data_IF_540452662898
#
_entry.id   IF_540452662898
#
_cell.length_a   1.000
_cell.length_b   1.000
_cell.length_c   1.000
_cell.angle_alpha   90.00
_cell.angle_beta   90.00
_cell.angle_gamma   90.00
#
_symmetry.space_group_name_H-M   'P 1'
#
loop_
_entity.id
_entity.type
_entity.pdbx_description
1 polymer ?
#
# COMPACT_ATOMS: atom_id res chain seq x y z
N UNK A 1 11.60 0.80 -9.07
CA UNK A 1 10.10 1.43 -8.59
C UNK A 1 10.06 1.56 -7.47
N UNK A 2 9.98 3.02 -6.48
CA UNK A 2 9.85 2.89 -5.14
C UNK A 2 8.79 2.11 -4.64
N UNK A 3 7.73 1.88 -5.95
CA UNK A 3 6.61 0.75 -5.29
C UNK A 3 6.95 -0.07 -4.84
N UNK A 4 8.19 -0.92 -6.10
CA UNK A 4 8.12 -2.55 -6.12
C UNK A 4 8.69 -2.49 -4.92
N UNK A 5 9.60 -1.96 -4.51
CA UNK A 5 10.65 -1.77 -3.66
C UNK A 5 9.35 -1.82 -2.26
N UNK A 6 8.39 -0.60 -1.95
CA UNK A 6 7.86 -0.87 -0.73
C UNK A 6 6.83 -2.14 -0.96
N UNK A 7 6.43 -2.07 -1.81
CA UNK A 7 5.76 -3.41 -1.80
C UNK A 7 6.30 -4.88 -1.39
N UNK A 8 7.38 -5.12 -1.79
CA UNK A 8 8.22 -6.23 -1.05
C UNK A 8 8.69 -5.93 0.08
N UNK A 9 9.19 -4.79 0.64
CA UNK A 9 9.11 -4.77 2.26
C UNK A 9 8.03 -4.99 2.69
N UNK A 10 6.86 -4.34 1.91
CA UNK A 10 5.67 -4.41 2.63
C UNK A 10 5.29 -5.98 2.66
N UNK A 11 5.33 -6.86 2.41
CA UNK A 11 5.54 -7.94 1.93
C UNK A 11 6.33 -8.73 2.77
N UNK A 12 7.39 -8.55 3.22
CA UNK A 12 8.79 -9.02 3.78
C UNK A 12 8.25 -9.26 5.35
N UNK A 13 7.84 -7.26 5.78
CA UNK A 13 7.62 -8.03 7.30
C UNK A 13 6.09 -7.69 7.75
N UNK A 14 4.81 -7.59 6.76
CA UNK A 14 3.50 -7.61 7.38
C UNK A 14 3.17 -8.29 6.50
N UNK A 15 2.44 -10.29 7.08
CA UNK A 15 2.27 -11.27 6.60
C UNK A 15 0.40 -11.51 6.63
N UNK A 16 -0.06 -10.49 6.90
CA UNK A 16 -1.66 -9.96 6.50
C UNK A 16 -1.93 -8.78 5.70
N UNK A 17 -3.05 -9.58 4.46
CA UNK A 17 -3.30 -8.17 4.39
C UNK A 17 -3.81 -6.42 5.19
N UNK A 18 -2.98 -5.68 4.54
CA UNK A 18 -3.55 -4.60 4.60
C UNK A 18 -5.07 -4.16 4.70
N UNK A 19 -5.73 -3.40 5.84
CA UNK A 19 -6.66 -3.14 5.59
C UNK A 19 -7.05 -1.37 4.46
N UNK A 20 -8.23 -1.45 4.02
CA UNK A 20 -8.10 -0.76 3.21
C UNK A 20 -7.48 0.85 4.01
N UNK A 21 -7.05 1.88 3.24
CA UNK A 21 -6.73 3.06 3.76
C UNK A 21 -8.31 4.27 3.30
N UNK A 22 -8.32 4.95 4.84
CA UNK A 22 -10.13 5.43 4.82
C UNK A 22 -9.86 6.76 4.29
N UNK A 23 -8.38 7.69 4.09
CA UNK A 23 -8.08 8.58 3.72
C UNK A 23 -6.90 8.52 2.33
N UNK A 24 -8.13 8.54 1.44
CA UNK A 24 -6.28 8.23 -0.24
C UNK A 24 -6.02 10.12 -0.42
N UNK A 25 -6.62 10.57 0.09
CA UNK A 25 -6.43 12.42 -0.28
C UNK A 25 -5.36 12.32 0.50
N UNK A 26 -5.26 12.26 1.66
CA UNK A 26 -3.91 12.94 2.54
C UNK A 26 -2.62 11.33 2.06
N UNK A 27 -2.80 10.40 1.98
CA UNK A 27 -2.02 9.63 1.58
C UNK A 27 -1.25 10.08 0.50
N UNK A 28 -2.23 10.59 -0.85
CA UNK A 28 -1.73 10.86 -2.20
C UNK A 28 -0.70 12.49 -1.52
N UNK A 29 -0.97 13.07 -0.82
CA UNK A 29 -0.27 14.61 0.09
C UNK A 29 0.71 13.95 0.42
N UNK A 30 0.59 12.82 0.85
CA UNK A 30 2.01 12.30 1.52
C UNK A 30 3.03 12.00 0.17
N UNK A 31 2.67 11.84 -0.33
CA UNK A 31 3.61 10.85 -1.78
C UNK A 31 3.06 9.39 -1.93
N UNK A 32 2.18 9.03 -1.09
CA UNK A 32 1.78 7.64 -1.50
C UNK A 32 0.48 7.31 -2.47
N UNK A 33 0.81 7.60 -3.39
CA UNK A 33 -0.56 7.05 -4.20
C UNK A 33 -1.27 5.99 -4.53
N UNK A 34 -2.55 5.78 -4.81
CA UNK A 34 -3.29 4.44 -4.71
C UNK A 34 -2.76 3.42 -4.80
N UNK A 35 -1.52 2.98 -5.94
CA UNK A 35 -0.92 2.33 -6.40
C UNK A 35 -0.10 1.74 -5.87
N UNK A 36 0.40 2.76 -4.12
CA UNK A 36 1.59 1.75 -3.42
C UNK A 36 0.93 0.94 -2.45
N UNK A 37 -0.67 1.54 -2.16
CA UNK A 37 -1.48 0.03 -0.99
C UNK A 37 -2.66 -0.33 -1.64
N UNK A 38 -3.00 -0.24 -2.63
CA UNK A 38 -4.43 -0.68 -2.99
C UNK A 38 -3.52 -2.25 -3.67
N UNK A 39 -3.05 -2.91 -4.05
CA UNK A 39 -2.38 -4.05 -4.09
C UNK A 39 -1.92 -4.32 -3.26
N UNK A 40 -1.83 -4.27 -2.04
CA UNK A 40 -1.84 -5.17 -0.42
C UNK A 40 -2.70 -5.09 0.28
N UNK A 41 -3.95 -4.87 -0.16
CA UNK A 41 -5.11 -4.64 0.70
C UNK A 41 -6.03 -5.90 0.68
N UNK A 42 -7.06 -6.43 1.12
CA UNK A 42 -7.68 -7.64 1.42
C UNK A 42 -8.40 -7.57 -0.03
N UNK A 43 -8.77 -6.37 -0.52
CA UNK A 43 -9.54 -6.24 -1.83
C UNK A 43 -8.74 -6.36 -3.15
N UNK A 44 -7.52 -6.55 -2.80
CA UNK A 44 -6.13 -6.25 -4.08
C UNK A 44 -6.14 -7.83 -4.89
N UNK A 45 -6.43 -9.10 -4.30
CA UNK A 45 -6.48 -10.08 -4.30
C UNK A 45 -7.67 -10.57 -5.52
#
# INVERSE_FOLDING_TARGET
>A
DPKEIFHALVRRYFHGSLKPPFNEAKRAEAGLPPDFYWPLTETGT
#
